data_IF_928256772774
#
_entry.id   IF_928256772774
#
_cell.length_a   1.000
_cell.length_b   1.000
_cell.length_c   1.000
_cell.angle_alpha   90.00
_cell.angle_beta   90.00
_cell.angle_gamma   90.00
#
_symmetry.space_group_name_H-M   'P 1'
#
loop_
_entity.id
_entity.type
_entity.pdbx_description
1 polymer ?
#
# COMPACT_ATOMS: atom_id res chain seq x y z
N UNK A 1 2.74 28.06 -13.07
CA UNK A 1 1.84 26.71 -12.08
C UNK A 1 2.68 26.47 -10.91
N UNK A 2 2.37 26.45 -10.12
CA UNK A 2 2.93 25.56 -8.62
C UNK A 2 2.95 23.88 -8.84
N UNK A 3 4.07 23.77 -8.73
CA UNK A 3 4.39 22.05 -9.04
C UNK A 3 3.72 21.86 -8.08
N UNK A 4 2.40 20.22 -8.72
CA UNK A 4 1.83 19.47 -7.39
C UNK A 4 3.20 18.96 -6.61
N UNK A 5 3.38 19.46 -5.17
CA UNK A 5 4.14 18.67 -4.55
C UNK A 5 3.66 17.53 -3.97
N UNK A 6 4.85 16.38 -4.38
CA UNK A 6 4.46 15.19 -4.09
C UNK A 6 5.33 14.30 -3.25
N UNK A 7 4.63 13.59 -1.91
CA UNK A 7 5.18 12.83 -0.80
C UNK A 7 5.53 11.81 -1.87
N UNK A 8 6.80 11.04 -1.16
CA UNK A 8 7.11 9.64 -1.36
C UNK A 8 6.23 8.80 -0.19
N UNK A 9 5.79 7.81 -0.40
CA UNK A 9 4.85 7.00 0.33
C UNK A 9 5.48 5.44 0.35
N UNK A 10 5.79 4.74 1.48
CA UNK A 10 6.62 3.90 1.34
C UNK A 10 5.39 2.76 1.50
N UNK A 11 4.83 1.55 1.24
CA UNK A 11 3.87 0.17 2.03
C UNK A 11 5.08 -0.47 2.64
N UNK A 12 5.06 -1.15 3.65
CA UNK A 12 5.75 -1.70 3.87
C UNK A 12 4.84 -3.79 4.62
N UNK A 13 5.02 -4.61 4.36
CA UNK A 13 4.35 -5.56 4.63
C UNK A 13 5.46 -7.09 5.30
N UNK A 14 4.78 -7.77 5.96
CA UNK A 14 6.42 -8.43 6.17
C UNK A 14 5.39 -9.73 6.39
N UNK A 15 5.92 -11.01 5.63
CA UNK A 15 5.43 -12.17 5.45
C UNK A 15 6.41 -13.02 4.78
N UNK A 16 7.22 -14.10 5.31
CA UNK A 16 7.88 -14.88 4.54
C UNK A 16 6.68 -16.72 4.21
N UNK A 17 6.11 -16.57 4.15
CA UNK A 17 4.74 -17.64 3.54
C UNK A 17 4.55 -16.70 1.99
N UNK A 18 4.74 -15.58 1.69
CA UNK A 18 3.56 -15.07 0.52
C UNK A 18 4.64 -14.84 -0.64
N UNK A 19 3.79 -15.37 -1.94
CA UNK A 19 4.24 -15.57 -3.01
C UNK A 19 4.77 -14.71 -4.31
N UNK A 20 3.48 -13.67 -3.65
CA UNK A 20 3.46 -12.47 -4.29
C UNK A 20 2.42 -11.70 -3.68
N UNK A 21 2.99 -10.13 -3.64
CA UNK A 21 2.26 -9.27 -2.80
C UNK A 21 1.58 -8.01 -3.79
N UNK A 22 0.58 -7.28 -3.95
CA UNK A 22 0.32 -6.33 -4.61
C UNK A 22 -0.40 -5.27 -3.52
N UNK A 23 -0.02 -4.00 -4.37
CA UNK A 23 -0.79 -2.81 -3.49
C UNK A 23 -2.16 -2.44 -4.65
N UNK A 24 -3.17 -1.89 -4.16
CA UNK A 24 -4.18 -1.54 -5.05
C UNK A 24 -4.16 -0.65 -4.20
N UNK A 25 -3.91 1.07 -5.12
CA UNK A 25 -4.08 2.32 -4.86
C UNK A 25 -5.15 3.21 -5.70
N UNK A 26 -6.14 3.25 -4.57
CA UNK A 26 -7.21 4.66 -5.00
C UNK A 26 -7.44 5.63 -4.17
N UNK A 27 -7.81 6.57 -5.44
CA UNK A 27 -7.59 8.31 -5.30
C UNK A 27 -9.06 9.08 -5.50
N UNK A 28 -9.10 10.18 -4.60
CA UNK A 28 -9.96 11.18 -5.01
C UNK A 28 -10.26 11.38 -6.22
N UNK A 29 -9.55 11.45 -7.48
CA UNK A 29 -9.70 11.74 -8.67
C UNK A 29 -10.01 10.49 -9.59
N UNK A 30 -10.42 9.76 -8.97
CA UNK A 30 -10.92 8.11 -9.42
C UNK A 30 -9.93 7.44 -9.73
N UNK A 31 -8.49 8.01 -9.89
CA UNK A 31 -7.50 6.94 -10.13
C UNK A 31 -7.53 5.78 -9.54
N UNK A 32 -7.15 4.53 -10.32
CA UNK A 32 -6.52 3.25 -9.52
C UNK A 32 -5.41 2.64 -10.01
N UNK A 33 -4.50 2.17 -9.51
CA UNK A 33 -3.56 1.87 -9.30
C UNK A 33 -3.10 0.45 -8.61
N UNK A 34 -3.01 -0.83 -9.50
CA UNK A 34 -2.43 -2.10 -9.09
C UNK A 34 -0.91 -2.32 -8.87
N UNK A 35 -0.04 -2.73 -8.02
CA UNK A 35 1.48 -2.12 -8.43
C UNK A 35 2.12 -3.41 -7.42
N UNK A 36 2.60 -4.33 -7.85
CA UNK A 36 3.58 -5.51 -7.05
C UNK A 36 4.52 -4.88 -6.28
N UNK A 37 4.50 -5.55 -5.33
CA UNK A 37 5.66 -4.85 -4.38
C UNK A 37 7.22 -5.58 -4.51
N UNK A 38 7.85 -5.39 -3.83
CA UNK A 38 9.45 -6.30 -4.02
C UNK A 38 9.71 -6.85 -2.45
N UNK A 39 9.99 -8.02 -2.95
CA UNK A 39 10.34 -8.31 -1.35
C UNK A 39 11.95 -8.64 -1.05
N UNK A 40 12.46 -8.10 0.10
CA UNK A 40 13.51 -8.87 0.63
C UNK A 40 13.55 -9.91 0.75
N UNK A 41 14.69 -11.08 0.30
CA UNK A 41 14.58 -12.40 0.68
C UNK A 41 14.17 -12.90 2.23
N UNK A 42 14.34 -11.84 2.83
CA UNK A 42 13.99 -11.98 4.62
C UNK A 42 12.01 -12.09 4.81
N UNK A 43 11.86 -12.20 3.71
CA UNK A 43 10.31 -11.71 3.73
C UNK A 43 9.70 -10.36 4.02
N UNK A 44 10.35 -9.26 3.85
CA UNK A 44 9.65 -7.82 3.63
C UNK A 44 9.63 -7.63 2.38
N UNK A 45 8.15 -7.22 2.33
CA UNK A 45 7.90 -6.70 1.01
C UNK A 45 7.28 -5.38 0.91
N UNK A 46 8.14 -4.37 0.67
CA UNK A 46 8.18 -2.63 -0.16
C UNK A 46 7.48 -2.23 -1.63
N UNK A 47 6.68 -1.62 -1.23
CA UNK A 47 6.66 -0.39 -2.55
C UNK A 47 6.62 1.19 -2.36
N UNK A 48 7.39 2.13 -3.07
CA UNK A 48 7.49 2.98 -3.03
C UNK A 48 6.49 3.59 -3.69
N UNK A 49 5.91 4.76 -3.77
CA UNK A 49 5.08 5.32 -4.54
C UNK A 49 5.32 7.28 -4.32
N UNK A 50 5.08 7.92 -5.16
CA UNK A 50 5.21 9.18 -4.88
C UNK A 50 3.74 9.83 -5.77
N UNK A 51 3.21 10.29 -4.18
CA UNK A 51 1.89 10.43 -4.49
C UNK A 51 1.07 11.84 -3.94
N UNK A 52 0.17 12.90 -4.61
CA UNK A 52 -0.04 14.52 -4.24
C UNK A 52 -0.50 14.25 -2.64
N UNK A 53 -0.58 15.92 -2.80
CA UNK A 53 -1.68 15.90 -1.55
C UNK A 53 -2.98 15.24 -1.77
N UNK A 54 -4.09 14.62 -1.16
CA UNK A 54 -5.15 13.55 -1.30
C UNK A 54 -5.33 13.32 -0.45
N UNK A 55 -6.55 12.30 -0.53
CA UNK A 55 -7.00 11.33 0.01
C UNK A 55 -7.02 10.20 -0.97
N UNK A 56 -6.39 8.87 0.22
CA UNK A 56 -6.50 7.60 -0.74
C UNK A 56 -6.88 6.92 -0.30
N UNK A 57 -7.34 5.47 -0.51
CA UNK A 57 -7.76 4.45 -0.19
C UNK A 57 -7.12 3.01 -0.65
N UNK A 58 -6.56 2.35 0.41
CA UNK A 58 -5.92 1.30 -0.59
C UNK A 58 -6.17 -0.61 -0.12
N UNK A 59 -5.33 -1.38 -0.80
CA UNK A 59 -5.84 -2.37 -0.31
C UNK A 59 -4.63 -3.42 -0.76
N UNK A 60 -4.42 -4.24 0.34
CA UNK A 60 -3.24 -5.05 -0.41
C UNK A 60 -3.83 -6.60 -0.36
N UNK A 61 -3.28 -6.94 -1.43
CA UNK A 61 -3.38 -8.31 -2.20
C UNK A 61 -2.33 -9.18 -1.93
N UNK A 62 -2.61 -10.67 -1.24
CA UNK A 62 -1.20 -11.28 -1.19
C UNK A 62 -1.36 -12.41 -1.78
N UNK A 63 -0.65 -13.40 -2.61
CA UNK A 63 -0.97 -15.00 -3.06
C UNK A 63 0.14 -15.18 -2.16
N UNK A 64 0.06 -16.82 -1.94
CA UNK A 64 0.71 -17.65 -0.92
C UNK A 64 0.99 -18.70 -1.34
N UNK A 65 0.08 -19.06 -3.28
CA UNK A 65 0.98 -19.90 -4.24
C UNK A 65 -0.45 -21.10 -3.95
N UNK A 66 -1.41 -20.90 -3.13
CA UNK A 66 -3.09 -21.46 -3.00
C UNK A 66 -4.17 -20.66 -3.39
N UNK A 67 -4.28 -19.42 -2.93
CA UNK A 67 -5.25 -18.68 -3.12
C UNK A 67 -4.08 -17.11 -3.05
N UNK A 68 -5.64 -16.20 -3.95
CA UNK A 68 -5.15 -15.04 -3.47
C UNK A 68 -6.21 -14.32 -2.67
N UNK A 69 -5.33 -14.45 -0.82
CA UNK A 69 -5.89 -13.58 0.28
C UNK A 69 -5.61 -12.14 0.41
N UNK A 70 -7.01 -11.29 0.26
CA UNK A 70 -7.22 -10.16 1.32
C UNK A 70 -6.95 -10.45 1.82
N UNK A 71 -5.48 -9.16 2.52
CA UNK A 71 -5.18 -9.25 3.73
C UNK A 71 -5.30 -7.83 4.66
N UNK A 72 -4.91 -7.09 3.85
CA UNK A 72 -5.55 -5.67 4.87
C UNK A 72 -5.83 -4.30 3.55
N UNK A 73 -7.22 -3.56 4.29
CA UNK A 73 -7.87 -2.16 3.63
C UNK A 73 -7.52 -0.99 4.76
N UNK A 74 -7.27 -0.09 3.66
CA UNK A 74 -7.26 0.86 4.96
C UNK A 74 -7.05 2.46 3.89
N UNK A 75 -7.70 3.87 4.38
CA UNK A 75 -7.41 4.90 3.67
C UNK A 75 -6.34 6.12 4.78
N UNK A 76 -5.69 6.65 3.52
CA UNK A 76 -5.03 7.69 4.41
C UNK A 76 -5.14 9.12 4.11
N UNK A 77 -4.48 9.95 4.65
CA UNK A 77 -4.65 11.11 4.10
C UNK A 77 -2.97 12.08 3.81
N UNK A 78 -2.81 12.21 2.05
CA UNK A 78 -1.41 13.49 2.51
C UNK A 78 -2.17 14.78 1.99
N UNK A 79 -1.64 15.55 3.57
CA UNK A 79 -1.52 16.95 3.92
C UNK A 79 -0.57 17.74 3.06
N UNK A 80 -0.50 19.16 3.27
CA UNK A 80 0.14 20.22 2.28
C UNK A 80 1.65 19.29 2.79
N UNK A 81 1.74 19.02 1.46
CA UNK A 81 3.38 18.63 1.16
C UNK A 81 4.89 19.43 0.86
N UNK A 82 4.62 20.72 0.89
CA UNK A 82 5.69 22.09 1.14
C UNK A 82 7.32 21.55 2.66
N UNK A 83 6.48 20.89 3.38
CA UNK A 83 7.38 20.67 4.76
C UNK A 83 7.91 18.90 4.51
N UNK A 84 7.40 18.40 3.86
CA UNK A 84 7.62 16.81 4.55
C UNK A 84 9.44 16.18 3.36
N UNK A 85 9.77 16.17 4.89
CA UNK A 85 11.28 16.10 4.76
C UNK A 85 11.22 14.04 4.40
N UNK A 86 10.57 14.07 5.45
CA UNK A 86 10.27 12.37 5.33
C UNK A 86 9.20 11.61 4.66
N UNK A 87 9.55 10.02 4.17
CA UNK A 87 8.64 9.59 3.63
C UNK A 87 7.55 9.21 4.69
N UNK A 88 6.19 9.35 3.77
CA UNK A 88 5.28 8.58 5.24
C UNK A 88 5.13 7.07 5.00
N UNK A 89 5.53 6.28 5.78
CA UNK A 89 5.24 4.75 6.08
C UNK A 89 3.75 4.10 6.28
N UNK A 90 3.64 3.43 5.43
CA UNK A 90 2.31 2.81 5.69
C UNK A 90 2.58 1.55 6.32
N UNK A 91 2.42 0.47 7.28
CA UNK A 91 2.99 -0.59 7.85
C UNK A 91 1.45 -1.48 7.67
N UNK A 92 1.49 -2.63 6.85
CA UNK A 92 0.36 -3.56 6.66
C UNK A 92 0.80 -4.88 7.70
N UNK A 93 0.15 -4.80 8.78
CA UNK A 93 0.23 -5.93 9.18
C UNK A 93 -0.46 -6.98 9.33
N UNK A 94 -0.01 -8.35 9.11
CA UNK A 94 -0.24 -9.36 9.14
C UNK A 94 -0.99 -10.48 9.77
N UNK A 95 -1.15 -9.90 11.20
CA UNK A 95 -1.50 -10.86 12.38
C UNK A 95 -3.17 -10.28 12.27
N UNK A 96 -3.93 -9.43 11.57
CA UNK A 96 -4.87 -9.44 11.65
C UNK A 96 -5.38 -9.99 10.37
N UNK A 97 -6.09 -11.38 10.43
CA UNK A 97 -6.61 -12.03 9.38
C UNK A 97 -8.64 -11.85 9.33
N UNK A 98 -8.35 -10.60 8.61
CA UNK A 98 -9.48 -10.82 8.40
C UNK A 98 -10.24 -11.87 7.52
N UNK A 99 -10.62 -12.52 8.06
CA UNK A 99 -11.46 -13.59 7.38
C UNK A 99 -13.03 -12.36 7.49
N UNK A 100 -12.91 -12.74 6.32
CA UNK A 100 -14.66 -11.87 5.61
C UNK A 100 -15.51 -13.34 5.42
N UNK A 101 -16.29 -13.87 6.08
CA UNK A 101 -17.66 -15.21 5.64
C UNK A 101 -17.78 -14.39 4.59
N UNK A 102 -18.02 -14.57 3.01
CA UNK A 102 -18.22 -14.99 1.90
C UNK A 102 -19.54 -14.88 2.21
N UNK A 103 -20.38 -13.78 1.72
CA UNK A 103 -21.57 -13.91 1.36
C UNK A 103 -21.91 -14.94 0.17
#
# INVERSE_FOLDING_TARGET
MNPTSTRQVTFRFKSKKVHRAMILIEGSGGWTRLLMMSTNHTGEWEIHQNLAAGVYRYRLHVDDGRCVLFHHAGQFRISNVENATKPLEIVLDSDRHAHFPWA
#
